data_IF_527746828231
#
_entry.id   IF_527746828231
#
_cell.length_a   1.000
_cell.length_b   1.000
_cell.length_c   1.000
_cell.angle_alpha   90.00
_cell.angle_beta   90.00
_cell.angle_gamma   90.00
#
_symmetry.space_group_name_H-M   'P 1'
#
loop_
_entity.id
_entity.type
_entity.pdbx_description
1 polymer ?
#
# COMPACT_ATOMS: atom_id res chain seq x y z
N UNK A 1 2.40 1.84 27.76
CA UNK A 1 3.77 1.84 28.10
C UNK A 1 3.86 1.37 26.69
N UNK A 2 5.19 1.21 26.39
CA UNK A 2 5.77 0.03 25.44
C UNK A 2 6.27 -0.85 25.87
N UNK A 3 5.35 -2.36 25.18
CA UNK A 3 5.33 -3.71 25.33
C UNK A 3 6.84 -4.25 25.26
N UNK A 4 7.95 -3.74 24.43
CA UNK A 4 8.90 -4.09 23.88
C UNK A 4 9.11 -5.06 23.01
N UNK A 5 7.60 -4.75 22.40
CA UNK A 5 7.46 -5.11 20.54
C UNK A 5 7.61 -4.41 19.45
N UNK A 6 7.91 -2.66 19.88
CA UNK A 6 7.38 -1.85 19.05
C UNK A 6 8.62 -1.46 18.66
N UNK A 7 8.49 -0.86 17.49
CA UNK A 7 10.00 -0.59 16.64
C UNK A 7 9.84 0.27 14.97
N UNK A 8 10.79 0.38 14.64
CA UNK A 8 10.71 0.79 13.63
C UNK A 8 12.01 0.06 12.41
N UNK A 9 11.28 -0.17 11.09
CA UNK A 9 12.16 -0.38 10.14
C UNK A 9 13.11 0.90 9.54
N UNK A 10 14.68 0.94 9.29
CA UNK A 10 14.77 2.15 8.36
C UNK A 10 16.23 1.72 7.24
N UNK A 11 15.94 2.37 6.49
CA UNK A 11 17.29 1.75 5.76
C UNK A 11 18.62 1.84 5.83
N UNK A 12 19.18 0.87 5.90
CA UNK A 12 20.40 0.42 6.15
C UNK A 12 21.54 1.54 5.98
N UNK A 13 21.42 2.05 5.12
CA UNK A 13 22.09 3.30 4.48
C UNK A 13 21.67 4.57 5.49
N UNK A 14 20.61 4.34 6.36
CA UNK A 14 20.40 5.74 7.22
C UNK A 14 20.70 5.69 8.39
N UNK A 15 21.60 4.08 8.84
CA UNK A 15 22.00 3.60 10.70
C UNK A 15 23.15 5.23 10.87
N UNK A 16 23.98 5.36 10.11
CA UNK A 16 25.16 6.31 10.52
C UNK A 16 24.77 7.92 10.83
N UNK A 17 23.18 7.81 10.05
CA UNK A 17 23.05 9.22 10.02
C UNK A 17 21.56 9.32 11.16
N UNK A 18 21.24 8.71 11.74
CA UNK A 18 19.91 8.25 12.79
C UNK A 18 20.51 9.00 13.85
N UNK A 19 20.02 10.37 14.43
CA UNK A 19 20.17 10.71 15.47
C UNK A 19 18.89 10.41 16.28
N UNK A 20 19.30 10.10 17.64
CA UNK A 20 18.09 9.61 18.31
C UNK A 20 18.15 10.30 19.27
N UNK A 21 16.56 10.50 19.98
CA UNK A 21 16.64 11.27 21.27
C UNK A 21 17.09 10.38 22.11
N UNK A 22 17.44 11.27 23.73
CA UNK A 22 17.92 10.23 24.61
C UNK A 22 17.24 9.20 25.13
N UNK A 23 15.32 9.56 25.66
CA UNK A 23 14.85 8.57 25.70
C UNK A 23 14.33 7.43 24.76
N UNK A 24 14.49 7.26 23.67
CA UNK A 24 14.69 6.66 22.89
C UNK A 24 15.98 5.76 22.79
N UNK A 25 17.15 6.04 23.02
CA UNK A 25 18.01 5.26 23.47
C UNK A 25 18.08 4.69 24.49
N UNK A 26 17.45 5.04 25.64
CA UNK A 26 17.27 4.42 26.67
C UNK A 26 15.99 3.05 26.57
N UNK A 27 14.93 3.51 25.84
CA UNK A 27 13.73 2.61 25.65
C UNK A 27 14.83 1.18 24.62
N UNK A 28 15.37 1.71 23.60
CA UNK A 28 16.45 0.55 23.01
C UNK A 28 17.31 -0.37 23.94
N UNK A 29 17.87 0.46 25.03
CA UNK A 29 18.91 -0.24 25.80
C UNK A 29 18.42 -0.77 26.53
N UNK A 30 17.11 -0.76 27.36
CA UNK A 30 16.18 -1.99 27.98
C UNK A 30 15.61 -2.56 27.07
N UNK A 31 15.59 -2.60 26.00
CA UNK A 31 14.78 -3.64 24.78
C UNK A 31 13.18 -3.82 24.83
N UNK A 32 13.18 -2.36 24.97
CA UNK A 32 11.56 -1.84 25.10
C UNK A 32 10.94 -1.31 23.83
N UNK A 33 12.22 -0.58 23.07
CA UNK A 33 11.90 -0.47 21.43
C UNK A 33 12.99 -1.13 20.45
N UNK A 34 12.74 -1.28 19.50
CA UNK A 34 13.62 -2.01 18.47
C UNK A 34 13.44 -1.06 17.09
N UNK A 35 15.17 -1.01 16.71
CA UNK A 35 15.21 -0.17 15.60
C UNK A 35 16.10 -1.13 14.21
N UNK A 36 15.27 -1.70 13.19
CA UNK A 36 15.24 -2.87 12.47
C UNK A 36 15.92 -2.19 10.88
N UNK A 37 17.24 -2.14 10.68
CA UNK A 37 17.85 -1.75 9.48
C UNK A 37 17.60 -2.82 8.66
N UNK A 38 17.31 -2.28 7.55
CA UNK A 38 17.15 -3.05 6.11
C UNK A 38 17.67 -2.71 4.80
N UNK A 39 17.91 -3.45 3.93
CA UNK A 39 18.51 -3.03 2.96
C UNK A 39 17.98 -3.26 1.64
N UNK A 40 16.64 -4.18 1.98
CA UNK A 40 15.85 -4.70 0.76
C UNK A 40 14.60 -4.47 1.32
N UNK A 41 13.65 -4.03 0.66
CA UNK A 41 12.15 -3.77 0.48
C UNK A 41 11.90 -5.16 1.28
N UNK A 42 11.98 -6.47 0.65
CA UNK A 42 12.08 -7.87 0.74
C UNK A 42 11.74 -8.02 2.33
N UNK A 43 13.20 -7.45 2.69
CA UNK A 43 13.56 -7.88 4.18
C UNK A 43 12.37 -7.25 5.38
N UNK A 44 11.60 -5.51 4.85
CA UNK A 44 10.86 -5.13 5.65
C UNK A 44 9.38 -5.93 5.44
N UNK A 45 9.37 -6.31 4.43
CA UNK A 45 8.19 -7.13 4.02
C UNK A 45 7.98 -8.44 5.09
N UNK A 46 8.91 -9.41 5.33
CA UNK A 46 9.38 -10.68 5.87
C UNK A 46 8.72 -9.92 7.47
N UNK A 47 9.59 -8.74 7.97
CA UNK A 47 9.62 -8.40 9.33
C UNK A 47 8.46 -7.89 9.51
N UNK A 48 7.61 -7.19 8.49
CA UNK A 48 5.75 -6.87 9.06
C UNK A 48 5.21 -7.78 9.02
N UNK A 49 5.64 -9.10 7.96
CA UNK A 49 4.46 -9.98 7.78
C UNK A 49 4.67 -11.47 8.30
N UNK A 50 5.30 -11.42 8.83
CA UNK A 50 5.93 -12.54 9.24
C UNK A 50 6.24 -13.95 8.70
N UNK A 51 6.22 -13.56 7.17
CA UNK A 51 6.16 -14.44 5.86
C UNK A 51 7.34 -14.24 4.96
N UNK A 52 7.80 -15.21 4.16
CA UNK A 52 8.62 -15.01 3.27
C UNK A 52 8.06 -14.03 1.87
N UNK A 53 9.30 -13.18 1.88
CA UNK A 53 8.65 -12.29 0.39
C UNK A 53 9.00 -12.96 -1.07
N UNK A 54 9.20 -13.91 -1.12
CA UNK A 54 9.44 -15.15 -1.79
C UNK A 54 9.81 -14.60 -3.42
N UNK A 55 9.05 -14.96 -4.31
CA UNK A 55 8.70 -14.89 -5.85
C UNK A 55 6.73 -15.19 -6.31
N UNK A 56 6.87 -14.98 -7.44
CA UNK A 56 5.72 -15.20 -7.99
C UNK A 56 4.85 -16.28 -7.92
N UNK A 57 5.84 -17.77 -7.76
CA UNK A 57 4.98 -18.49 -8.15
C UNK A 57 5.00 -19.47 -6.92
N UNK A 58 6.09 -19.29 -6.08
CA UNK A 58 6.44 -19.66 -4.39
C UNK A 58 4.82 -19.41 -3.93
N UNK A 59 4.04 -20.64 -3.03
CA UNK A 59 3.22 -20.48 -2.96
C UNK A 59 3.18 -20.07 -1.32
N UNK A 60 2.34 -19.78 -0.26
CA UNK A 60 2.41 -19.19 1.17
C UNK A 60 3.46 -17.63 1.18
N UNK A 61 4.04 -17.35 0.11
CA UNK A 61 5.24 -15.95 0.22
C UNK A 61 3.80 -14.79 -0.17
N UNK A 62 4.68 -13.89 0.03
CA UNK A 62 3.98 -12.24 -0.07
C UNK A 62 3.85 -11.62 -1.61
N UNK A 63 4.98 -12.19 -2.54
CA UNK A 63 4.80 -11.83 -4.01
C UNK A 63 3.92 -12.79 -4.56
N UNK A 64 3.95 -14.17 -4.11
CA UNK A 64 2.75 -14.69 -4.50
C UNK A 64 1.27 -14.13 -4.30
N UNK A 65 1.25 -14.07 -3.59
CA UNK A 65 -0.22 -13.38 -2.48
C UNK A 65 -0.95 -12.34 -3.78
N UNK A 66 0.59 -11.36 -3.43
CA UNK A 66 0.20 -9.91 -4.22
C UNK A 66 -0.07 -10.33 -6.03
N UNK A 67 0.51 -11.33 -6.19
CA UNK A 67 0.39 -11.29 -7.62
C UNK A 67 -0.95 -12.22 -8.22
N UNK A 68 -1.14 -13.23 -7.45
CA UNK A 68 -2.85 -13.58 -7.34
C UNK A 68 -3.89 -12.96 -7.33
N UNK A 69 -3.73 -11.88 -6.06
CA UNK A 69 -4.88 -10.89 -6.05
C UNK A 69 -4.69 -10.22 -6.88
N UNK A 70 -3.64 -9.32 -7.89
CA UNK A 70 -3.36 -8.89 -9.02
C UNK A 70 -4.28 -9.29 -10.24
N UNK A 71 -3.88 -10.72 -10.55
CA UNK A 71 -4.61 -11.26 -11.44
C UNK A 71 -6.07 -11.12 -11.62
N UNK A 72 -6.53 -11.62 -9.89
CA UNK A 72 -7.92 -11.65 -9.76
C UNK A 72 -8.83 -10.68 -10.10
N UNK A 73 -8.34 -9.35 -9.56
CA UNK A 73 -8.79 -7.82 -9.96
C UNK A 73 -8.50 -7.51 -11.67
N UNK A 74 -7.36 -8.26 -12.18
CA UNK A 74 -7.39 -7.53 -13.89
C UNK A 74 -8.71 -8.71 -14.63
N UNK A 75 -8.74 -9.55 -13.84
CA UNK A 75 -10.17 -10.52 -14.39
C UNK A 75 -11.42 -10.06 -14.48
N UNK A 76 -11.48 -9.39 -12.93
CA UNK A 76 -13.05 -8.86 -12.82
C UNK A 76 -13.21 -7.47 -14.16
N UNK A 77 -11.73 -6.64 -13.70
CA UNK A 77 -12.03 -5.41 -14.58
C UNK A 77 -11.81 -5.42 -15.85
N UNK A 78 -11.62 -6.89 -16.91
CA UNK A 78 -12.02 -7.61 -18.27
C UNK A 78 -13.37 -7.78 -18.76
N UNK A 79 -14.24 -8.54 -17.57
CA UNK A 79 -15.30 -8.77 -17.35
C UNK A 79 -16.08 -7.34 -17.34
N UNK A 80 -16.20 -6.36 -16.22
CA UNK A 80 -16.59 -4.93 -16.53
C UNK A 80 -15.75 -4.13 -17.44
N UNK A 81 -16.24 -4.09 -18.68
CA UNK A 81 -15.73 -3.43 -19.79
C UNK A 81 -15.33 -1.97 -19.65
N UNK A 82 -14.17 -1.43 -20.24
CA UNK A 82 -13.86 0.13 -20.06
C UNK A 82 -15.22 0.99 -19.85
N UNK A 83 -15.94 1.73 -18.57
CA UNK A 83 -16.35 2.38 -18.38
C UNK A 83 -17.29 3.01 -19.18
N UNK A 84 -18.90 2.94 -19.35
CA UNK A 84 -20.19 3.62 -18.89
C UNK A 84 -20.24 4.85 -19.33
N UNK A 85 -19.80 4.91 -20.87
CA UNK A 85 -19.95 7.04 -20.94
C UNK A 85 -21.60 6.87 -20.35
N UNK A 86 -20.92 7.89 -19.19
CA UNK A 86 -22.55 8.76 -19.01
C UNK A 86 -22.69 9.67 -19.88
N UNK A 87 -23.41 9.21 -20.98
CA UNK A 87 -24.01 10.56 -22.03
C UNK A 87 -24.91 11.21 -20.94
N UNK A 88 -24.19 12.74 -20.80
CA UNK A 88 -25.13 13.39 -20.44
C UNK A 88 -26.51 13.68 -21.39
N UNK A 89 -27.71 13.72 -21.21
CA UNK A 89 -28.71 13.92 -21.66
C UNK A 89 -28.93 15.27 -21.60
N UNK A 90 -28.73 16.14 -22.74
CA UNK A 90 -28.80 17.62 -22.96
C UNK A 90 -30.37 18.03 -22.65
N UNK A 91 -30.54 18.55 -21.70
CA UNK A 91 -31.77 18.67 -21.73
C UNK A 91 -31.68 20.53 -22.27
N UNK A 92 -32.14 20.52 -24.38
CA UNK A 92 -32.35 21.74 -24.65
C UNK A 92 -34.35 21.40 -25.04
N UNK A 93 -34.70 21.99 -24.17
CA UNK A 93 -36.02 22.03 -24.27
C UNK A 93 -36.38 23.52 -24.63
N UNK A 94 -35.79 24.86 -25.04
CA UNK A 94 -36.23 25.68 -25.66
C UNK A 94 -37.35 25.70 -26.49
N UNK A 95 -38.86 26.24 -26.19
CA UNK A 95 -39.80 26.39 -27.14
C UNK A 95 -39.43 27.40 -28.31
N UNK A 96 -39.72 26.94 -29.21
CA UNK A 96 -39.69 27.87 -30.42
C UNK A 96 -40.73 28.90 -30.33
N UNK A 97 -40.65 29.98 -30.35
CA UNK A 97 -41.87 31.56 -30.58
C UNK A 97 -42.82 30.94 -32.35
N UNK A 98 -43.96 30.27 -31.77
CA UNK A 98 -45.03 30.32 -32.95
C UNK A 98 -45.36 31.66 -33.04
N UNK A 99 -45.65 32.56 -34.15
CA UNK A 99 -46.31 33.38 -34.77
C UNK A 99 -47.11 33.01 -35.39
N UNK A 100 -48.27 34.16 -35.19
CA UNK A 100 -49.83 34.76 -35.90
C UNK A 100 -50.20 33.29 -37.05
N UNK A 101 -51.53 34.22 -37.06
CA UNK A 101 -51.81 34.89 -37.52
C UNK A 101 -52.65 36.16 -36.47
#
# INVERSE_FOLDING_TARGET
>A
GLTGEQGVAIPRANLQHTILRPDVVEAVREGRFHIWPVEHVDQALELLADRPAGDLEREGTIHHAVAKRLRKLAGILKEQGPGTERTVEHVEKTPEPQADP
#
